data_IF_705675442058
#
_entry.id   IF_705675442058
#
_cell.length_a   1.000
_cell.length_b   1.000
_cell.length_c   1.000
_cell.angle_alpha   90.00
_cell.angle_beta   90.00
_cell.angle_gamma   90.00
#
_symmetry.space_group_name_H-M   'P 1'
#
loop_
_entity.id
_entity.type
_entity.pdbx_description
1 polymer ?
#
# COMPACT_ATOMS: atom_id res chain seq x y z
N UNK A 1 13.88 8.22 -3.60
CA UNK A 1 13.15 8.17 -2.53
C UNK A 1 14.54 7.39 -1.32
N UNK A 2 14.84 8.27 -0.12
CA UNK A 2 14.99 7.26 1.38
C UNK A 2 13.92 7.80 2.00
N UNK A 3 12.97 6.55 2.11
CA UNK A 3 12.07 6.43 2.89
C UNK A 3 11.99 6.72 4.06
N UNK A 4 12.97 6.16 4.97
CA UNK A 4 13.17 6.56 6.30
C UNK A 4 13.41 8.16 6.35
N UNK A 5 14.30 8.51 5.33
CA UNK A 5 14.39 10.15 5.82
C UNK A 5 13.29 10.85 5.55
N UNK A 6 12.22 10.35 4.60
CA UNK A 6 11.12 10.95 4.27
C UNK A 6 10.28 10.78 5.52
N UNK A 7 9.98 9.91 6.66
CA UNK A 7 9.38 9.21 7.32
C UNK A 7 9.89 10.38 8.57
N UNK A 8 10.85 10.61 8.97
CA UNK A 8 11.18 11.49 10.01
C UNK A 8 10.63 13.06 9.60
N UNK A 9 11.14 13.43 8.22
CA UNK A 9 10.66 14.74 7.48
C UNK A 9 9.11 14.80 8.13
N UNK A 10 8.36 13.98 7.68
CA UNK A 10 6.97 14.12 7.76
C UNK A 10 6.32 14.03 9.21
N UNK A 11 6.71 13.09 10.34
CA UNK A 11 6.91 13.27 11.24
C UNK A 11 7.46 14.87 12.00
N UNK A 12 8.41 15.11 11.92
CA UNK A 12 8.68 16.59 12.09
C UNK A 12 7.54 17.61 11.63
N UNK A 13 7.80 17.37 10.31
CA UNK A 13 6.11 18.58 10.22
C UNK A 13 4.91 18.52 10.52
N UNK A 14 4.46 17.42 10.90
CA UNK A 14 3.02 16.80 11.16
C UNK A 14 2.54 16.14 12.84
N UNK A 15 3.83 17.12 13.56
CA UNK A 15 3.08 16.62 15.42
C UNK A 15 3.35 15.42 15.45
N UNK A 16 4.30 14.39 14.81
CA UNK A 16 5.11 13.18 15.18
C UNK A 16 3.59 12.51 14.43
N UNK A 17 2.79 12.95 13.34
CA UNK A 17 1.67 11.82 12.73
C UNK A 17 2.38 11.93 11.60
N UNK A 18 1.86 10.30 11.12
CA UNK A 18 1.44 10.18 9.58
C UNK A 18 0.60 10.67 8.87
N UNK A 19 0.50 11.30 7.78
CA UNK A 19 -0.96 11.92 7.29
C UNK A 19 -1.13 10.99 6.36
N UNK A 20 -2.62 10.55 5.88
CA UNK A 20 -3.20 9.91 4.90
C UNK A 20 -2.45 11.07 3.74
N UNK A 21 -2.11 12.00 3.73
CA UNK A 21 -1.63 12.64 2.56
C UNK A 21 -0.32 11.76 1.76
N UNK A 22 0.61 11.86 3.03
CA UNK A 22 1.86 11.40 2.83
C UNK A 22 2.15 9.66 2.22
N UNK A 23 0.69 8.93 2.58
CA UNK A 23 0.81 7.61 2.39
C UNK A 23 0.31 7.73 0.73
N UNK A 24 -0.38 8.17 0.21
CA UNK A 24 -1.00 9.03 -1.15
C UNK A 24 0.00 8.98 -1.78
N UNK A 25 1.42 10.00 -1.46
CA UNK A 25 2.10 10.47 -2.17
C UNK A 25 3.03 9.06 -2.28
N UNK A 26 3.02 8.53 -1.87
CA UNK A 26 4.20 7.16 -1.74
C UNK A 26 3.39 6.48 -2.76
N UNK A 27 1.96 6.04 -2.62
CA UNK A 27 1.47 5.28 -3.72
C UNK A 27 1.44 5.95 -4.87
N UNK A 28 1.32 7.04 -5.12
CA UNK A 28 1.00 8.17 -6.51
C UNK A 28 2.65 7.62 -7.23
N UNK A 29 3.76 7.83 -6.07
CA UNK A 29 5.36 7.99 -7.04
C UNK A 29 5.33 5.93 -7.37
N UNK A 30 4.55 5.00 -6.80
CA UNK A 30 5.14 3.51 -7.11
C UNK A 30 4.22 3.41 -8.15
N UNK A 31 4.52 1.72 -8.43
CA UNK A 31 4.27 1.39 -9.17
C UNK A 31 3.19 0.51 -9.27
N UNK A 32 2.16 0.13 -9.78
CA UNK A 32 0.91 -0.63 -9.30
C UNK A 32 0.64 -2.04 -10.14
N UNK A 33 0.44 -2.85 -9.75
CA UNK A 33 0.59 -4.61 -10.63
C UNK A 33 -0.75 -5.31 -10.37
N UNK A 34 -2.01 -5.50 -11.33
CA UNK A 34 -2.63 -6.11 -10.76
C UNK A 34 -2.78 -7.62 -11.13
N UNK A 35 -3.30 -8.46 -10.51
CA UNK A 35 -2.80 -9.76 -11.22
C UNK A 35 -4.32 -11.00 -10.59
N UNK A 36 -4.08 -12.27 -11.22
CA UNK A 36 -5.65 -12.73 -11.41
C UNK A 36 -4.68 -14.13 -11.28
N UNK A 37 -4.12 -14.58 -10.09
CA UNK A 37 -3.34 -16.20 -9.99
C UNK A 37 -4.49 -17.17 -10.50
N UNK A 38 -5.77 -16.76 -9.91
CA UNK A 38 -6.96 -18.12 -9.54
C UNK A 38 -8.51 -17.24 -10.02
N UNK A 39 -9.53 -18.33 -10.17
CA UNK A 39 -10.45 -18.08 -10.36
C UNK A 39 -11.03 -16.64 -8.62
N UNK A 40 -10.36 -16.72 -7.87
CA UNK A 40 -11.39 -16.72 -6.79
C UNK A 40 -10.14 -15.34 -6.07
N UNK A 41 -9.24 -15.58 -6.53
CA UNK A 41 -7.99 -14.80 -6.08
C UNK A 41 -7.80 -13.28 -6.60
N UNK A 42 -7.69 -12.10 -6.60
CA UNK A 42 -6.80 -11.34 -7.11
C UNK A 42 -6.03 -10.62 -6.39
N UNK A 43 -4.39 -9.94 -6.94
CA UNK A 43 -3.08 -9.65 -5.98
C UNK A 43 -3.55 -7.80 -6.72
N UNK A 44 -2.78 -7.13 -6.15
CA UNK A 44 -2.14 -5.97 -5.94
C UNK A 44 -0.90 -6.07 -5.29
N UNK A 45 0.09 -6.02 -6.55
CA UNK A 45 1.84 -5.74 -6.25
C UNK A 45 1.81 -3.87 -5.72
N UNK A 46 2.36 -3.23 -4.79
CA UNK A 46 2.77 -1.59 -5.20
C UNK A 46 4.29 -1.73 -4.69
N UNK A 47 5.25 -1.33 -5.91
CA UNK A 47 6.32 -1.34 -5.90
C UNK A 47 6.63 0.01 -5.32
N UNK A 48 7.23 0.54 -4.17
CA UNK A 48 7.68 1.62 -3.71
C UNK A 48 9.10 2.24 -4.80
N UNK A 49 9.20 3.42 -4.72
CA UNK A 49 10.49 3.89 -5.67
C UNK A 49 11.31 3.39 -4.92
N UNK A 50 11.31 3.40 -3.91
CA UNK A 50 12.75 2.41 -2.86
C UNK A 50 13.20 1.16 -3.66
N UNK A 51 12.41 0.31 -4.49
CA UNK A 51 12.07 -1.15 -4.94
C UNK A 51 11.68 -1.99 -3.63
N UNK A 52 10.89 -1.71 -2.28
CA UNK A 52 10.44 -2.26 -1.55
C UNK A 52 9.11 -2.85 -2.11
N UNK A 53 8.45 -3.81 -1.85
CA UNK A 53 7.36 -4.39 -2.40
C UNK A 53 6.16 -4.42 -1.19
N UNK A 54 5.01 -4.41 -1.55
CA UNK A 54 3.62 -4.86 -0.75
C UNK A 54 2.61 -5.56 -1.75
N UNK A 55 2.07 -6.11 -0.89
CA UNK A 55 0.99 -7.04 -1.34
C UNK A 55 -0.11 -6.92 -0.67
N UNK A 56 -1.34 -6.84 -1.45
CA UNK A 56 -2.75 -6.74 -1.10
C UNK A 56 -3.74 -7.89 -1.73
N UNK A 57 -4.32 -8.50 -1.19
CA UNK A 57 -4.97 -9.66 -2.10
C UNK A 57 -6.79 -9.29 -1.60
N UNK A 58 -7.93 -9.49 -2.94
CA UNK A 58 -8.77 -9.72 -2.61
C UNK A 58 -9.06 -10.96 -2.64
N UNK A 59 -10.26 -11.78 -2.06
CA UNK A 59 -10.56 -12.87 -2.49
C UNK A 59 -12.64 -12.80 -2.85
N UNK A 60 -12.47 -13.49 -3.76
CA UNK A 60 -14.07 -14.32 -4.39
C UNK A 60 -14.57 -15.56 -3.71
N UNK A 61 -15.80 -14.96 -3.05
CA UNK A 61 -16.32 -16.24 -2.62
C UNK A 61 -16.65 -17.34 -3.54
N UNK A 62 -17.09 -16.58 -4.75
CA UNK A 62 -17.86 -17.26 -5.85
C UNK A 62 -17.53 -16.34 -6.76
N UNK A 63 -16.90 -17.65 -7.98
CA UNK A 63 -16.26 -16.77 -8.98
C UNK A 63 -17.13 -15.80 -10.31
N UNK A 64 -18.40 -16.55 -10.13
CA UNK A 64 -19.05 -16.46 -11.26
C UNK A 64 -19.62 -14.02 -10.46
N UNK A 65 -19.41 -14.37 -9.31
CA UNK A 65 -19.57 -12.63 -9.04
C UNK A 65 -18.32 -11.52 -8.93
N UNK A 66 -17.35 -12.32 -9.35
CA UNK A 66 -16.28 -11.48 -9.30
C UNK A 66 -16.08 -10.41 -10.21
N UNK A 67 -16.15 -9.52 -9.81
CA UNK A 67 -15.89 -8.17 -10.57
C UNK A 67 -14.85 -7.63 -10.77
N UNK A 68 -14.08 -7.09 -11.49
CA UNK A 68 -12.79 -6.95 -12.05
C UNK A 68 -12.26 -5.46 -10.95
N UNK A 69 -13.18 -4.31 -10.82
CA UNK A 69 -12.97 -3.02 -10.78
C UNK A 69 -13.03 -3.29 -8.98
N UNK A 70 -14.13 -3.93 -8.56
CA UNK A 70 -13.96 -3.88 -7.37
C UNK A 70 -12.85 -5.23 -6.94
N UNK A 71 -12.67 -6.10 -7.19
CA UNK A 71 -11.53 -7.08 -6.78
C UNK A 71 -10.12 -6.29 -6.45
N UNK A 72 -9.91 -5.82 -7.69
CA UNK A 72 -8.77 -4.59 -8.13
C UNK A 72 -8.55 -3.95 -6.59
N UNK A 73 -10.28 -2.80 -6.26
CA UNK A 73 -9.87 -1.80 -5.72
C UNK A 73 -10.11 -2.53 -4.35
N UNK A 74 -10.17 -3.61 -4.10
CA UNK A 74 -10.28 -4.21 -2.65
C UNK A 74 -8.53 -4.55 -2.50
N UNK A 75 -8.12 -5.16 -3.22
CA UNK A 75 -6.84 -5.50 -3.56
C UNK A 75 -5.31 -4.40 -3.31
N UNK A 76 -5.56 -3.24 -3.62
CA UNK A 76 -5.51 -1.84 -3.79
C UNK A 76 -5.35 -1.40 -2.53
N UNK A 77 -6.70 -1.75 -1.70
CA UNK A 77 -6.70 -0.82 -0.54
C UNK A 77 -5.96 -1.67 0.87
N UNK A 78 -6.02 -2.95 0.33
CA UNK A 78 -5.36 -4.13 1.25
C UNK A 78 -3.45 -3.76 1.46
N UNK A 79 -3.30 -3.79 0.08
CA UNK A 79 -1.95 -3.78 -0.17
C UNK A 79 -1.06 -1.90 0.23
N UNK A 80 -2.40 -0.69 0.25
CA UNK A 80 -1.70 0.39 0.77
C UNK A 80 -1.91 0.12 2.40
N UNK A 81 -3.03 -0.73 2.95
CA UNK A 81 -2.48 -0.52 4.50
C UNK A 81 -1.17 -1.55 4.93
N UNK A 82 -0.62 -2.28 3.73
CA UNK A 82 0.43 -2.79 3.88
C UNK A 82 1.44 -1.31 4.19
N UNK A 83 1.38 -0.36 3.02
CA UNK A 83 2.35 0.80 3.51
C UNK A 83 2.24 1.23 4.56
N UNK A 84 1.09 0.97 5.59
CA UNK A 84 0.61 2.23 6.24
C UNK A 84 1.21 1.27 7.97
N UNK A 85 1.41 -0.11 7.45
CA UNK A 85 1.74 -0.62 8.65
C UNK A 85 3.62 -0.83 8.40
N UNK A 86 4.19 -0.44 7.41
CA UNK A 86 5.48 -0.32 6.69
C UNK A 86 5.65 0.92 7.56
N UNK A 87 5.30 1.88 7.27
CA UNK A 87 5.45 3.07 7.65
C UNK A 87 5.25 3.58 9.15
N UNK A 88 4.59 2.99 9.97
CA UNK A 88 4.27 3.27 11.15
C UNK A 88 5.57 2.84 12.32
N UNK A 89 6.09 1.47 11.46
CA UNK A 89 6.59 0.50 12.01
C UNK A 89 8.11 1.44 11.96
N UNK A 90 8.40 2.22 10.95
CA UNK A 90 9.77 2.80 10.80
C UNK A 90 9.79 3.94 11.82
N UNK A 91 7.95 4.76 11.96
CA UNK A 91 8.10 5.88 11.91
C UNK A 91 7.93 5.74 14.09
N UNK A 92 7.93 4.31 14.65
CA UNK A 92 7.65 4.09 15.85
C UNK A 92 9.64 4.79 16.16
N UNK A 93 10.28 4.24 15.28
CA UNK A 93 11.83 3.93 15.86
C UNK A 93 11.70 5.78 16.31
N UNK A 94 11.27 6.63 15.68
CA UNK A 94 11.72 8.00 15.68
C UNK A 94 10.35 8.82 16.23
N UNK A 95 9.87 8.31 17.02
CA UNK A 95 8.87 9.30 17.85
C UNK A 95 8.73 8.67 19.44
#
# INVERSE_FOLDING_TARGET
MNLQQSIIDELAENSNKISPAFINKIVAQSTIQYLKPTPNMRLCIITLSTGHEVLGKAQVLHAPNDIEQIGNSVALTNATNEIWTLVGSIAKLHV
#
